data_IF_360127330918
#
_entry.id   IF_360127330918
#
_cell.length_a   1.000
_cell.length_b   1.000
_cell.length_c   1.000
_cell.angle_alpha   90.00
_cell.angle_beta   90.00
_cell.angle_gamma   90.00
#
_symmetry.space_group_name_H-M   'P 1'
#
loop_
_entity.id
_entity.type
_entity.pdbx_description
1 polymer ?
#
# COMPACT_ATOMS: atom_id res chain seq x y z
N UNK A 1 57.43 -57.23 9.18
CA UNK A 1 56.17 -56.84 8.67
C UNK A 1 55.49 -55.93 9.50
N UNK A 2 55.76 -55.71 10.94
CA UNK A 2 55.06 -55.14 11.78
C UNK A 2 54.97 -53.55 12.08
N UNK A 3 56.27 -52.83 10.95
CA UNK A 3 56.37 -51.43 11.00
C UNK A 3 55.59 -50.85 10.42
N UNK A 4 54.95 -51.55 8.73
CA UNK A 4 53.79 -51.25 8.21
C UNK A 4 52.73 -51.03 8.71
N UNK A 5 52.34 -51.97 9.02
CA UNK A 5 50.85 -51.89 9.47
C UNK A 5 50.83 -51.19 10.44
N UNK A 6 51.21 -50.64 11.62
CA UNK A 6 51.54 -49.34 12.62
C UNK A 6 51.34 -48.09 12.14
N UNK A 7 52.09 -47.61 11.14
CA UNK A 7 51.97 -46.57 10.32
C UNK A 7 50.39 -46.46 9.09
N UNK A 8 50.23 -47.41 8.92
CA UNK A 8 49.24 -47.72 8.30
C UNK A 8 47.74 -47.52 8.94
N UNK A 9 47.69 -47.89 10.19
CA UNK A 9 46.96 -47.77 11.55
C UNK A 9 46.75 -46.20 12.16
N UNK A 10 47.93 -45.38 12.36
CA UNK A 10 48.08 -44.51 12.41
C UNK A 10 47.71 -43.26 11.59
N UNK A 11 47.81 -43.41 10.18
CA UNK A 11 47.64 -42.28 9.52
C UNK A 11 45.55 -42.81 9.35
N UNK A 12 45.44 -43.99 9.58
CA UNK A 12 44.19 -44.27 9.09
C UNK A 12 43.62 -43.48 10.21
N UNK A 13 43.97 -43.38 11.14
CA UNK A 13 43.42 -42.59 12.54
C UNK A 13 43.97 -41.35 12.72
N UNK A 14 44.48 -40.56 11.83
CA UNK A 14 44.39 -39.09 12.01
C UNK A 14 43.43 -38.87 10.85
N UNK A 15 43.42 -39.19 9.57
CA UNK A 15 42.57 -39.60 8.57
C UNK A 15 41.17 -39.34 9.06
N UNK A 16 40.62 -39.72 9.79
CA UNK A 16 39.73 -40.29 10.66
C UNK A 16 39.08 -39.09 11.65
N UNK A 17 40.06 -38.25 11.58
CA UNK A 17 39.97 -36.95 12.64
C UNK A 17 40.37 -35.47 12.26
N UNK A 18 40.54 -35.74 11.20
CA UNK A 18 40.83 -34.00 9.99
C UNK A 18 39.24 -33.81 9.54
N UNK A 19 38.23 -34.69 9.40
CA UNK A 19 37.06 -34.62 9.36
C UNK A 19 36.60 -33.33 10.36
N UNK A 20 36.53 -32.42 10.19
CA UNK A 20 36.01 -31.02 10.97
C UNK A 20 34.54 -31.33 10.27
N UNK A 21 33.59 -32.09 10.94
CA UNK A 21 32.33 -31.68 10.39
C UNK A 21 31.90 -30.08 10.63
N UNK A 22 31.96 -29.60 9.64
CA UNK A 22 31.46 -28.28 9.25
C UNK A 22 30.17 -28.95 8.54
N UNK A 23 29.18 -28.84 9.81
CA UNK A 23 27.64 -28.96 9.08
C UNK A 23 27.33 -27.50 8.43
N UNK A 24 28.06 -27.46 6.89
CA UNK A 24 27.34 -26.52 6.22
C UNK A 24 25.78 -27.14 6.06
N UNK A 25 25.09 -27.04 6.84
CA UNK A 25 23.51 -26.66 7.14
C UNK A 25 23.04 -26.42 5.38
N UNK A 26 22.62 -27.13 4.71
CA UNK A 26 22.31 -26.48 2.96
C UNK A 26 21.57 -25.09 3.47
N UNK A 27 22.19 -24.14 3.19
CA UNK A 27 21.53 -22.76 3.38
C UNK A 27 20.55 -22.63 1.72
N UNK A 28 19.18 -22.82 1.82
CA UNK A 28 18.34 -23.24 0.99
C UNK A 28 18.41 -21.80 0.27
N UNK A 29 19.53 -21.10 -0.50
CA UNK A 29 19.82 -19.71 -1.09
C UNK A 29 18.41 -19.68 -2.46
N UNK A 30 17.68 -20.58 -2.52
CA UNK A 30 16.45 -20.64 -3.69
C UNK A 30 15.25 -19.67 -2.24
N UNK A 31 15.16 -19.96 -1.35
CA UNK A 31 14.33 -19.15 -0.84
C UNK A 31 14.83 -17.92 -0.34
N UNK A 32 16.13 -18.12 -0.04
CA UNK A 32 16.94 -16.53 0.35
C UNK A 32 16.72 -15.43 -0.69
N UNK A 33 17.25 -15.42 -1.43
CA UNK A 33 16.49 -14.40 -3.29
C UNK A 33 15.72 -13.91 -3.24
N UNK A 34 14.79 -14.59 -2.61
CA UNK A 34 12.61 -14.46 -2.61
C UNK A 34 12.84 -13.81 -1.34
N UNK A 35 13.08 -14.40 0.18
CA UNK A 35 13.53 -13.22 1.11
C UNK A 35 13.97 -12.00 0.94
N UNK A 36 15.26 -12.11 0.30
CA UNK A 36 16.06 -10.76 -0.07
C UNK A 36 15.58 -9.59 -0.85
N UNK A 37 15.02 -9.99 -1.85
CA UNK A 37 14.17 -9.41 -3.03
C UNK A 37 12.81 -8.93 -1.96
N UNK A 38 11.57 -9.29 -0.87
CA UNK A 38 10.70 -9.14 -0.41
C UNK A 38 11.29 -7.80 0.11
N UNK A 39 12.75 -8.44 1.12
CA UNK A 39 12.63 -7.38 2.49
C UNK A 39 13.32 -6.35 1.64
N UNK A 40 14.15 -6.02 0.55
CA UNK A 40 14.26 -5.15 0.05
C UNK A 40 13.22 -4.27 -0.10
N UNK A 41 11.52 -5.28 -0.86
CA UNK A 41 10.70 -4.56 -1.38
C UNK A 41 9.68 -3.72 -0.28
N UNK A 42 9.74 -4.92 1.26
CA UNK A 42 9.60 -3.98 2.19
C UNK A 42 10.32 -2.77 2.43
N UNK A 43 11.20 -2.96 2.98
CA UNK A 43 12.45 -1.95 3.20
C UNK A 43 11.74 -0.59 2.16
N UNK A 44 12.36 -0.49 1.14
CA UNK A 44 12.10 0.74 0.03
C UNK A 44 10.66 1.05 -0.33
N UNK A 45 9.23 0.38 0.17
CA UNK A 45 8.19 0.52 0.66
C UNK A 45 8.09 1.37 2.32
N UNK A 46 8.23 1.13 2.89
CA UNK A 46 8.78 1.86 4.00
C UNK A 46 9.54 3.01 4.34
N UNK A 47 10.87 2.81 2.99
CA UNK A 47 11.40 4.49 2.98
C UNK A 47 10.30 5.27 2.27
N UNK A 48 9.71 4.64 1.48
CA UNK A 48 9.12 5.71 0.54
C UNK A 48 7.58 6.53 1.01
N UNK A 49 7.25 5.36 2.14
CA UNK A 49 5.94 6.02 2.81
C UNK A 49 6.89 6.98 3.58
N UNK A 50 7.67 6.85 4.77
CA UNK A 50 8.10 7.58 5.47
C UNK A 50 8.58 8.97 5.20
N UNK A 51 9.65 9.21 3.70
CA UNK A 51 9.89 9.74 2.76
C UNK A 51 9.18 10.99 2.08
N UNK A 52 7.60 10.34 1.83
CA UNK A 52 6.63 10.88 1.45
C UNK A 52 6.00 11.86 2.56
N UNK A 53 5.93 11.24 3.78
CA UNK A 53 5.17 11.63 4.76
C UNK A 53 6.27 12.52 5.50
N UNK A 54 7.57 12.96 5.66
CA UNK A 54 8.13 13.57 6.07
C UNK A 54 7.86 15.65 4.62
N UNK A 55 7.78 14.97 3.73
CA UNK A 55 7.39 16.03 2.95
C UNK A 55 6.29 16.42 2.66
N UNK A 56 5.13 16.07 3.00
CA UNK A 56 3.99 16.39 3.41
C UNK A 56 3.56 17.04 4.94
N UNK A 57 4.82 16.72 5.22
CA UNK A 57 4.40 17.16 7.03
C UNK A 57 5.79 18.74 7.10
N UNK A 58 6.39 18.56 6.45
CA UNK A 58 6.88 20.26 5.85
C UNK A 58 6.24 21.14 5.39
N UNK A 59 5.24 20.38 4.46
CA UNK A 59 4.59 21.59 3.95
C UNK A 59 3.18 21.86 4.99
N UNK A 60 3.32 21.66 6.51
CA UNK A 60 2.29 21.65 7.60
C UNK A 60 0.92 21.42 7.05
N UNK A 61 0.76 19.94 6.34
CA UNK A 61 -0.76 20.10 5.46
C UNK A 61 -1.81 19.68 6.74
N UNK A 62 -1.25 19.31 7.91
CA UNK A 62 -2.32 18.87 9.32
C UNK A 62 -3.50 20.11 9.56
N UNK A 63 -3.25 21.27 8.91
CA UNK A 63 -3.80 22.68 8.95
C UNK A 63 -4.49 23.00 7.39
N UNK A 64 -4.65 21.64 6.35
CA UNK A 64 -4.96 22.15 5.28
C UNK A 64 -5.65 21.51 4.70
N UNK A 65 -6.63 21.68 3.65
CA UNK A 65 -7.65 20.72 3.01
C UNK A 65 -7.39 20.38 1.96
N UNK A 66 -7.30 19.25 2.21
CA UNK A 66 -6.92 18.00 0.76
C UNK A 66 -8.46 17.66 -0.12
N UNK A 67 -7.98 17.40 -1.20
CA UNK A 67 -9.06 17.25 -2.02
C UNK A 67 -8.18 15.59 -2.63
N UNK A 68 -8.83 14.61 -2.57
CA UNK A 68 -8.23 13.31 -3.34
C UNK A 68 -9.83 13.17 -4.44
N UNK A 69 -9.17 13.25 -5.97
CA UNK A 69 -10.01 13.02 -6.67
C UNK A 69 -9.72 12.04 -7.67
N UNK A 70 -10.47 11.02 -8.02
CA UNK A 70 -9.99 10.61 -9.48
C UNK A 70 -10.55 11.24 -10.69
N UNK A 71 -10.14 11.23 -11.72
CA UNK A 71 -10.89 11.88 -12.85
C UNK A 71 -11.03 10.64 -13.83
N UNK A 72 -10.67 9.07 -13.82
CA UNK A 72 -10.75 8.06 -14.39
C UNK A 72 -12.20 7.67 -14.53
N UNK A 73 -13.01 7.25 -15.07
CA UNK A 73 -14.41 6.69 -14.76
C UNK A 73 -14.31 5.10 -16.08
N UNK A 74 -14.86 4.03 -15.44
CA UNK A 74 -14.52 2.84 -16.05
C UNK A 74 -14.18 2.40 -14.92
N UNK A 75 -14.50 1.13 -15.12
CA UNK A 75 -13.85 -0.38 -14.26
C UNK A 75 -12.14 -0.68 -14.47
N UNK A 76 -11.93 -0.95 -15.66
CA UNK A 76 -10.23 -0.57 -16.16
C UNK A 76 -9.13 0.00 -15.56
N UNK A 77 -9.85 1.50 -14.77
CA UNK A 77 -9.55 2.46 -14.48
C UNK A 77 -9.26 1.82 -12.67
N UNK A 78 -9.26 0.69 -11.83
CA UNK A 78 -8.93 0.15 -10.92
C UNK A 78 -8.13 0.72 -10.39
N UNK A 79 -6.87 0.58 -11.29
CA UNK A 79 -5.71 1.83 -10.64
C UNK A 79 -5.70 2.63 -9.75
N UNK A 80 -6.52 3.38 -10.47
CA UNK A 80 -6.36 5.13 -9.94
C UNK A 80 -7.45 4.83 -8.68
N UNK A 81 -8.65 4.10 -8.97
CA UNK A 81 -9.37 4.50 -7.52
C UNK A 81 -8.60 3.57 -6.44
N UNK A 82 -7.76 2.30 -6.74
CA UNK A 82 -6.86 1.43 -5.61
C UNK A 82 -5.70 2.86 -4.93
N UNK A 83 -4.52 3.44 -6.11
CA UNK A 83 -4.20 4.60 -5.80
C UNK A 83 -4.64 6.00 -4.41
N UNK A 84 -6.06 6.14 -5.15
CA UNK A 84 -6.70 7.33 -4.70
C UNK A 84 -6.83 6.64 -2.90
N UNK A 85 -7.63 5.66 -3.37
CA UNK A 85 -8.13 4.68 -1.43
C UNK A 85 -7.09 4.57 -0.85
N UNK A 86 -5.43 4.13 -0.89
CA UNK A 86 -4.27 3.86 -0.43
C UNK A 86 -3.88 5.43 0.08
N UNK A 87 -4.03 6.35 -1.22
CA UNK A 87 -3.43 7.50 -0.18
C UNK A 87 -4.45 8.21 0.73
N UNK A 88 -5.74 7.84 0.75
CA UNK A 88 -6.65 8.61 1.85
C UNK A 88 -6.78 7.83 3.00
N UNK A 89 -6.10 6.14 2.90
CA UNK A 89 -6.23 5.35 4.03
C UNK A 89 -4.25 5.74 4.82
N UNK A 90 -3.67 6.00 4.04
CA UNK A 90 -2.21 6.83 5.07
C UNK A 90 -2.79 8.36 5.09
N UNK A 91 -3.39 8.82 4.53
CA UNK A 91 -3.86 10.59 5.02
C UNK A 91 -4.77 9.92 6.52
N UNK A 92 -5.44 9.25 6.76
CA UNK A 92 -6.60 8.37 7.55
C UNK A 92 -5.90 8.34 8.86
N UNK A 93 -5.22 7.19 8.71
CA UNK A 93 -4.20 6.43 9.28
C UNK A 93 -2.99 7.40 10.36
N UNK A 94 -2.32 8.79 9.27
CA UNK A 94 -1.21 9.39 10.42
C UNK A 94 -1.91 9.71 10.98
N UNK A 95 -3.74 10.54 10.88
CA UNK A 95 -4.47 11.26 12.32
C UNK A 95 -4.35 12.53 12.60
N UNK A 96 -3.59 13.07 11.53
CA UNK A 96 -3.25 14.74 11.53
C UNK A 96 -4.24 15.28 10.81
N UNK A 97 -5.04 15.23 9.71
CA UNK A 97 -6.20 16.32 9.05
C UNK A 97 -7.32 15.03 10.10
N UNK A 98 -7.94 16.32 10.30
CA UNK A 98 -9.50 16.23 10.60
C UNK A 98 -10.57 15.30 9.27
N UNK A 99 -11.14 14.21 9.64
CA UNK A 99 -12.07 13.81 8.56
C UNK A 99 -13.29 14.65 7.84
N UNK A 100 -12.95 15.89 8.89
CA UNK A 100 -13.96 16.68 7.84
C UNK A 100 -12.62 17.61 7.12
N UNK A 101 -11.55 17.43 6.97
CA UNK A 101 -10.78 18.37 6.19
C UNK A 101 -10.20 17.56 4.76
N UNK A 102 -10.71 16.04 5.23
CA UNK A 102 -10.32 15.28 3.40
C UNK A 102 -11.72 15.54 2.88
N UNK A 103 -11.50 15.55 1.12
CA UNK A 103 -12.79 15.67 0.33
C UNK A 103 -12.20 14.42 -0.65
N UNK A 104 -13.25 13.41 -0.62
CA UNK A 104 -13.14 11.81 -1.45
C UNK A 104 -14.30 12.26 -2.29
N UNK A 105 -13.13 12.19 -3.60
CA UNK A 105 -14.54 12.39 -4.74
C UNK A 105 -13.84 11.04 -5.56
N UNK A 106 -14.84 9.86 -5.84
CA UNK A 106 -14.99 8.77 -6.81
C UNK A 106 -15.64 9.07 -7.74
N UNK A 107 -15.24 9.15 -9.54
CA UNK A 107 -16.43 9.28 -10.20
C UNK A 107 -16.81 8.03 -10.74
N UNK A 108 -16.55 6.70 -10.53
CA UNK A 108 -16.57 5.58 -10.43
C UNK A 108 -16.55 4.18 -9.56
N UNK A 109 -17.94 3.58 -8.98
CA UNK A 109 -17.25 2.48 -8.15
C UNK A 109 -17.17 1.59 -8.60
N UNK A 110 -16.01 0.98 -8.24
CA UNK A 110 -15.69 -0.67 -8.99
C UNK A 110 -16.00 -1.43 -7.98
N UNK A 111 -16.60 -0.94 -6.65
CA UNK A 111 -16.56 -2.05 -5.88
C UNK A 111 -17.93 -2.69 -6.01
N UNK A 112 -18.56 -2.00 -6.98
CA UNK A 112 -20.09 -2.28 -6.92
C UNK A 112 -20.54 -2.89 -8.48
N UNK A 113 -19.20 -3.37 -9.09
CA UNK A 113 -19.40 -3.33 -10.63
C UNK A 113 -19.86 -4.40 -11.05
N UNK A 114 -20.20 -5.02 -11.92
CA UNK A 114 -20.56 -6.39 -12.23
C UNK A 114 -19.63 -7.62 -12.66
N UNK A 115 -17.79 -6.36 -13.58
CA UNK A 115 -16.95 -7.14 -13.35
C UNK A 115 -16.17 -7.30 -12.48
N UNK A 116 -16.08 -6.75 -11.29
CA UNK A 116 -15.74 -7.59 -9.90
C UNK A 116 -15.83 -8.75 -9.24
N UNK A 117 -15.42 -9.55 -9.14
CA UNK A 117 -15.48 -10.41 -8.28
C UNK A 117 -15.25 -11.20 -7.20
N UNK A 118 -15.07 -9.79 -6.36
CA UNK A 118 -15.23 -9.74 -5.20
C UNK A 118 -15.60 -8.30 -5.27
N UNK A 119 -17.09 -8.34 -4.71
CA UNK A 119 -18.44 -7.58 -4.65
C UNK A 119 -17.97 -6.84 -3.33
N UNK A 120 -18.02 -5.43 -3.44
CA UNK A 120 -17.82 -4.63 -1.83
C UNK A 120 -16.55 -4.26 -1.60
N UNK A 121 -15.78 -4.85 -2.35
CA UNK A 121 -13.96 -4.70 -2.08
C UNK A 121 -13.51 -4.07 -3.18
N UNK A 122 -12.12 -3.25 -2.27
CA UNK A 122 -11.16 -3.01 -3.51
C UNK A 122 -10.10 -3.84 -3.19
N UNK A 123 -8.88 -4.23 -3.39
CA UNK A 123 -7.26 -5.01 -2.95
C UNK A 123 -6.58 -3.96 -3.61
N UNK A 124 -5.06 -3.75 -3.30
CA UNK A 124 -4.14 -2.85 -3.45
C UNK A 124 -3.24 -3.97 -4.89
N UNK A 125 -3.23 -5.13 -4.75
CA UNK A 125 -3.01 -5.99 -5.96
C UNK A 125 -4.46 -6.48 -6.31
N UNK A 126 -4.32 -6.23 -7.79
CA UNK A 126 -5.48 -6.79 -8.57
C UNK A 126 -5.41 -8.36 -8.88
N UNK A 127 -4.09 -8.73 -8.99
CA UNK A 127 -3.83 -10.28 -9.51
C UNK A 127 -3.68 -11.63 -7.87
N UNK A 128 -4.27 -11.50 -7.31
CA UNK A 128 -4.04 -12.80 -6.80
C UNK A 128 -5.57 -13.92 -7.07
N UNK A 129 -5.31 -14.36 -8.04
CA UNK A 129 -6.01 -15.74 -8.26
C UNK A 129 -5.76 -16.72 -7.31
N UNK A 130 -6.76 -17.01 -6.87
CA UNK A 130 -6.13 -18.65 -5.65
C UNK A 130 -6.08 -19.28 -6.46
N UNK A 131 -4.64 -19.45 -7.37
CA UNK A 131 -4.03 -20.72 -7.77
C UNK A 131 -4.07 -21.82 -6.52
N UNK A 132 -4.62 -22.61 -7.15
CA UNK A 132 -5.17 -23.76 -5.93
C UNK A 132 -3.65 -24.56 -5.25
N UNK A 133 -2.27 -23.65 -4.77
CA UNK A 133 -1.09 -24.11 -3.97
C UNK A 133 -0.35 -23.58 -3.25
N UNK A 134 -0.45 -22.05 -3.75
CA UNK A 134 0.73 -20.92 -3.16
C UNK A 134 -0.23 -20.56 -1.78
N UNK A 135 -0.01 -21.28 -0.55
CA UNK A 135 -0.50 -21.08 0.86
C UNK A 135 0.81 -19.83 1.32
N UNK A 136 1.58 -19.19 0.66
CA UNK A 136 2.28 -18.37 1.19
C UNK A 136 2.33 -16.99 0.84
N UNK A 137 1.73 -16.73 -0.44
CA UNK A 137 1.39 -14.82 -0.57
C UNK A 137 0.41 -14.54 0.45
N UNK A 138 0.84 -14.12 1.47
CA UNK A 138 0.28 -13.46 2.43
C UNK A 138 0.56 -12.38 2.31
N UNK A 139 0.08 -11.43 1.39
CA UNK A 139 0.00 -10.39 0.96
C UNK A 139 -1.28 -9.81 1.81
N UNK A 140 -1.35 -8.94 2.67
CA UNK A 140 -2.68 -9.11 3.23
C UNK A 140 -3.67 -8.08 2.35
N UNK A 141 -4.27 -8.84 1.90
CA UNK A 141 -6.18 -8.37 1.46
C UNK A 141 -6.36 -7.32 2.14
N UNK A 142 -5.66 -6.24 2.38
CA UNK A 142 -6.20 -5.13 2.75
C UNK A 142 -7.72 -4.78 1.78
N UNK A 143 -8.73 -5.12 2.44
CA UNK A 143 -9.98 -4.08 1.86
C UNK A 143 -10.13 -2.52 1.95
N UNK A 144 -9.45 -1.72 0.88
CA UNK A 144 -9.25 -0.66 0.55
C UNK A 144 -10.55 0.24 0.98
N UNK A 145 -11.63 -0.64 0.21
CA UNK A 145 -13.09 0.10 0.38
C UNK A 145 -14.52 -0.14 1.88
N UNK A 146 -13.52 -0.70 2.94
CA UNK A 146 -14.03 -1.12 3.65
C UNK A 146 -13.81 0.27 4.84
N UNK A 147 -14.96 0.74 5.69
CA UNK A 147 -14.68 2.00 6.49
C UNK A 147 -14.53 2.95 5.96
N UNK A 148 -14.84 3.41 4.80
CA UNK A 148 -14.57 4.71 3.73
C UNK A 148 -15.54 5.63 3.69
N UNK A 149 -15.20 6.94 4.19
CA UNK A 149 -16.23 7.57 4.14
C UNK A 149 -15.84 9.08 2.38
N UNK A 150 -17.16 8.49 1.49
CA UNK A 150 -17.01 8.84 0.30
C UNK A 150 -17.86 10.47 0.13
N UNK A 151 -17.81 11.38 0.10
CA UNK A 151 -18.26 12.85 -0.24
C UNK A 151 -18.52 12.61 -1.60
N UNK A 152 -17.97 12.76 -2.87
CA UNK A 152 -18.54 12.56 -4.16
C UNK A 152 -18.24 11.19 -4.77
N UNK A 153 -19.86 10.71 -4.94
CA UNK A 153 -19.93 9.21 -5.81
C UNK A 153 -20.27 9.46 -7.04
N UNK A 154 -19.67 8.59 -7.80
CA UNK A 154 -20.60 8.43 -9.42
C UNK A 154 -20.74 9.73 -9.95
N UNK A 155 -21.81 10.29 -10.66
CA UNK A 155 -22.42 11.08 -11.12
C UNK A 155 -22.42 12.31 -10.14
N UNK A 156 -21.94 12.41 -9.01
CA UNK A 156 -21.74 13.62 -8.07
C UNK A 156 -20.21 13.92 -8.35
N UNK A 157 -19.86 13.44 -8.73
CA UNK A 157 -18.30 14.00 -9.33
C UNK A 157 -17.99 14.33 -10.71
N UNK A 158 -18.78 15.92 -11.06
CA UNK A 158 -18.74 16.43 -12.28
C UNK A 158 -17.31 17.56 -12.41
N UNK A 159 -17.21 18.16 -13.78
CA UNK A 159 -16.41 19.11 -13.77
C UNK A 159 -16.73 20.38 -12.85
N UNK A 160 -18.19 20.78 -13.10
CA UNK A 160 -19.12 21.55 -12.50
C UNK A 160 -19.15 21.56 -10.34
N UNK A 161 -19.01 20.68 -9.73
CA UNK A 161 -18.99 20.51 -8.82
C UNK A 161 -17.59 20.54 -7.80
N UNK A 162 -16.16 19.64 -8.66
CA UNK A 162 -14.84 20.19 -8.58
C UNK A 162 -14.82 22.14 -9.03
N UNK A 163 -14.74 22.59 -9.93
CA UNK A 163 -14.75 23.75 -9.13
C UNK A 163 -15.65 24.60 -8.56
N UNK A 164 -16.71 24.14 -8.10
CA UNK A 164 -17.19 24.78 -6.98
C UNK A 164 -16.99 24.82 -6.04
N UNK A 165 -16.52 23.15 -5.35
CA UNK A 165 -15.16 22.92 -4.03
C UNK A 165 -13.86 23.68 -4.06
N UNK A 166 -13.19 24.05 -5.56
CA UNK A 166 -11.52 24.51 -5.47
C UNK A 166 -12.09 26.01 -5.14
N UNK A 167 -13.59 27.17 -5.54
CA UNK A 167 -13.83 28.42 -5.39
C UNK A 167 -14.28 28.57 -4.19
N UNK A 168 -14.84 27.35 -3.28
CA UNK A 168 -15.17 27.48 -1.99
C UNK A 168 -16.93 28.43 -2.00
N UNK A 169 -17.56 27.79 -3.58
CA UNK A 169 -19.09 28.32 -3.86
C UNK A 169 -19.57 27.06 -4.01
N UNK A 170 -20.57 27.37 -2.81
CA UNK A 170 -21.21 25.97 -3.05
C UNK A 170 -22.76 26.62 -3.10
N UNK A 171 -23.90 25.61 -3.56
CA UNK A 171 -25.28 25.96 -3.38
C UNK A 171 -25.87 25.68 -1.69
N UNK A 172 -26.69 26.77 -1.56
CA UNK A 172 -27.44 26.76 -0.24
C UNK A 172 -27.73 25.31 0.44
N UNK A 173 -28.11 24.23 -0.67
CA UNK A 173 -29.00 23.03 -0.30
C UNK A 173 -27.45 22.02 -0.31
N UNK A 174 -26.18 22.73 -0.46
CA UNK A 174 -25.22 21.60 -0.92
C UNK A 174 -24.92 21.02 1.20
N UNK A 175 -24.71 19.70 1.23
CA UNK A 175 -24.21 19.50 3.01
C UNK A 175 -23.27 19.48 3.29
N UNK A 176 -23.27 20.54 4.74
CA UNK A 176 -22.07 20.75 5.23
C UNK A 176 -20.78 19.47 4.71
N UNK A 177 -21.12 18.65 5.22
CA UNK A 177 -19.68 16.91 4.90
C UNK A 177 -19.76 17.47 3.68
N UNK A 178 -20.02 18.02 2.27
CA UNK A 178 -19.78 17.63 0.65
C UNK A 178 -18.92 18.96 0.81
N UNK A 179 -18.57 20.29 1.47
CA UNK A 179 -17.87 21.07 1.77
C UNK A 179 -16.95 21.37 2.53
N UNK A 180 -15.69 21.88 1.68
CA UNK A 180 -14.79 22.03 2.35
C UNK A 180 -14.51 23.12 3.19
N UNK A 181 -13.98 22.67 4.25
CA UNK A 181 -13.97 23.71 5.85
C UNK A 181 -12.95 24.91 5.44
N UNK A 182 -13.03 26.06 6.29
CA UNK A 182 -12.52 27.19 6.03
C UNK A 182 -11.96 28.02 7.11
N UNK A 183 -10.75 27.55 7.50
CA UNK A 183 -10.94 28.75 8.60
C UNK A 183 -9.65 29.78 8.11
N UNK A 184 -9.21 30.96 9.05
CA UNK A 184 -8.92 32.06 8.46
C UNK A 184 -7.64 31.65 8.34
N UNK A 185 -6.70 29.98 9.05
CA UNK A 185 -5.44 30.32 9.22
C UNK A 185 -5.04 29.69 7.76
N UNK A 186 -5.95 28.54 6.86
CA UNK A 186 -6.37 27.64 5.92
C UNK A 186 -5.87 27.99 4.85
N UNK A 187 -4.41 28.21 4.55
CA UNK A 187 -3.61 28.52 3.34
C UNK A 187 -3.51 27.28 1.73
N UNK A 188 -3.59 26.53 1.91
CA UNK A 188 -3.40 25.67 0.20
C UNK A 188 -4.30 24.46 0.84
N UNK A 189 -4.56 23.77 -0.64
CA UNK A 189 -5.01 22.97 -1.15
C UNK A 189 -4.29 21.85 -1.88
N UNK A 190 -4.12 20.46 -0.71
CA UNK A 190 -3.34 19.52 -1.77
C UNK A 190 -4.36 18.70 -2.73
N UNK A 191 -3.72 18.52 -3.98
CA UNK A 191 -4.61 17.74 -4.87
C UNK A 191 -3.90 16.70 -5.81
N UNK A 192 -4.64 15.30 -5.40
CA UNK A 192 -3.95 14.15 -5.41
C UNK A 192 -5.09 13.31 -6.86
N UNK A 193 -4.65 13.09 -7.73
CA UNK A 193 -5.13 12.52 -9.07
C UNK A 193 -5.05 10.99 -9.23
#
# INVERSE_FOLDING_TARGET
MGIKIIIYIFFLSWAKWVCGSVNFTGFDNKNMIGKHVELEGRYKKEYIDRFFLEELRKHNYMNNNVILLSTSRHYFNYRHTTNLLIAYKYLKYFGDTMDKNILLMIPFDQACDCRNIREGQIFREYELFPSSHNKETKIENINLYENLNIDYKNNNVRDEQIRRVLRHRYDAFTPKKNRLYIMEIMRKIYFFI
#
